data_IF_474124222507
#
_entry.id   IF_474124222507
#
_cell.length_a   1.000
_cell.length_b   1.000
_cell.length_c   1.000
_cell.angle_alpha   90.00
_cell.angle_beta   90.00
_cell.angle_gamma   90.00
#
_symmetry.space_group_name_H-M   'P 1'
#
loop_
_entity.id
_entity.type
_entity.pdbx_description
1 polymer ?
#
# COMPACT_ATOMS: atom_id res chain seq x y z
N UNK A 1 -4.57 2.74 13.40
CA UNK A 1 -4.29 1.49 13.58
C UNK A 1 -4.93 0.34 12.85
N UNK A 2 -5.98 0.71 12.33
CA UNK A 2 -7.12 0.00 11.66
C UNK A 2 -6.56 -0.34 10.42
N UNK A 3 -6.20 1.34 9.88
CA UNK A 3 -5.96 2.02 8.28
C UNK A 3 -4.71 1.13 8.30
N UNK A 4 -3.34 1.03 8.83
CA UNK A 4 -2.11 1.17 9.01
C UNK A 4 -2.05 -0.61 8.43
N UNK A 5 -3.01 -1.09 8.89
CA UNK A 5 -2.94 -2.62 9.26
C UNK A 5 -3.29 -3.39 7.93
N UNK A 6 -4.84 -2.64 7.33
CA UNK A 6 -5.37 -2.77 6.28
C UNK A 6 -4.40 -2.64 5.12
N UNK A 7 -3.42 -1.67 4.96
CA UNK A 7 -2.50 -1.27 4.05
C UNK A 7 -1.39 -2.19 3.93
N UNK A 8 -0.96 -2.60 5.51
CA UNK A 8 0.40 -3.94 5.22
C UNK A 8 -0.15 -4.87 4.62
N UNK A 9 -1.48 -5.47 4.99
CA UNK A 9 -2.11 -6.45 4.28
C UNK A 9 -2.04 -6.51 2.84
N UNK A 10 -2.47 -5.19 2.19
CA UNK A 10 -2.97 -5.06 0.94
C UNK A 10 -1.38 -5.14 0.54
N UNK A 11 -0.47 -4.46 0.65
CA UNK A 11 0.64 -4.54 -0.01
C UNK A 11 1.49 -6.00 0.42
N UNK A 12 1.15 -6.73 1.21
CA UNK A 12 1.91 -8.20 1.47
C UNK A 12 0.87 -9.20 0.34
N UNK A 13 -0.42 -8.62 -0.13
CA UNK A 13 -1.25 -9.62 -0.83
C UNK A 13 -0.40 -9.33 -2.31
N UNK A 14 -0.49 -7.71 -2.92
CA UNK A 14 0.20 -7.65 -3.75
C UNK A 14 1.91 -8.10 -3.71
N UNK A 15 2.82 -7.70 -3.17
CA UNK A 15 4.04 -7.95 -3.16
C UNK A 15 4.01 -9.99 -3.29
N UNK A 16 2.86 -10.58 -2.95
CA UNK A 16 2.53 -12.16 -3.24
C UNK A 16 2.60 -12.85 -4.79
N UNK A 17 2.09 -11.24 -5.45
CA UNK A 17 1.50 -11.97 -6.69
C UNK A 17 2.76 -11.05 -7.83
N UNK A 18 3.23 -10.23 -7.46
CA UNK A 18 4.29 -8.98 -8.11
C UNK A 18 5.24 -8.23 -7.44
N UNK A 19 6.23 -9.00 -6.92
CA UNK A 19 7.28 -8.64 -5.54
C UNK A 19 7.77 -6.98 -5.81
N UNK A 20 7.21 -6.62 -7.60
CA UNK A 20 8.46 -5.32 -7.50
C UNK A 20 6.97 -4.22 -7.30
N UNK A 21 5.65 -4.38 -6.72
CA UNK A 21 4.73 -3.55 -6.14
C UNK A 21 4.96 -2.83 -5.42
N UNK A 22 4.69 -1.42 -5.70
CA UNK A 22 4.91 -0.59 -5.33
C UNK A 22 4.12 1.07 -5.42
N UNK A 23 2.90 0.50 -6.00
CA UNK A 23 2.08 1.72 -6.33
C UNK A 23 1.35 2.19 -5.20
N UNK A 24 1.06 1.74 -3.44
CA UNK A 24 0.53 2.57 -2.59
C UNK A 24 1.14 3.12 -1.92
N UNK A 25 1.59 4.33 -2.11
CA UNK A 25 2.42 5.26 -1.05
C UNK A 25 1.85 5.66 0.06
N UNK A 26 2.20 6.39 0.70
CA UNK A 26 2.29 6.81 2.38
C UNK A 26 2.55 8.31 2.32
N UNK A 27 1.50 8.94 1.96
CA UNK A 27 1.59 10.72 1.98
C UNK A 27 1.13 11.04 3.81
N UNK A 28 2.67 12.14 3.61
CA UNK A 28 2.67 12.54 5.27
C UNK A 28 1.61 13.43 5.70
N UNK A 29 0.66 13.12 7.06
CA UNK A 29 -0.32 13.68 6.95
C UNK A 29 -1.55 13.84 6.57
N UNK A 30 -2.00 12.78 5.44
CA UNK A 30 -3.23 12.88 4.30
C UNK A 30 -3.44 11.31 4.42
N UNK A 31 -2.50 10.14 4.81
CA UNK A 31 -2.61 9.20 4.90
C UNK A 31 -2.19 8.37 3.91
N UNK A 32 -2.80 7.42 2.39
CA UNK A 32 -2.35 6.65 1.59
C UNK A 32 -3.10 6.87 -0.11
N UNK A 33 -2.16 6.78 -0.75
CA UNK A 33 -2.45 7.14 -2.44
C UNK A 33 -2.15 5.79 -2.94
N UNK A 34 -3.51 5.19 -3.92
CA UNK A 34 -2.71 4.77 -5.11
C UNK A 34 -2.14 5.57 -6.17
N UNK A 35 -1.04 5.14 -6.85
CA UNK A 35 -0.60 5.49 -8.15
C UNK A 35 -1.11 4.79 -9.51
N UNK A 36 -1.97 5.16 -10.23
CA UNK A 36 -2.07 4.11 -11.65
C UNK A 36 -0.94 4.82 -12.12
N UNK A 37 -0.03 3.86 -12.86
CA UNK A 37 0.72 3.63 -13.70
C UNK A 37 0.09 2.95 -15.05
#
# INVERSE_FOLDING_TARGET
RTIDSHIKRLRKKFRAVAPEFDAIETLYGVGYRYRDG
#
